data_IF_864238539875
#
_entry.id   IF_864238539875
#
_cell.length_a   1.000
_cell.length_b   1.000
_cell.length_c   1.000
_cell.angle_alpha   90.00
_cell.angle_beta   90.00
_cell.angle_gamma   90.00
#
_symmetry.space_group_name_H-M   'P 1'
#
loop_
_entity.id
_entity.type
_entity.pdbx_description
1 polymer ?
#
# COMPACT_ATOMS: atom_id res chain seq x y z
N UNK A 1 -57.27 17.16 -35.81
CA UNK A 1 -56.61 17.97 -37.11
C UNK A 1 -56.28 18.80 -36.62
N UNK A 2 -54.70 19.12 -37.22
CA UNK A 2 -53.47 19.52 -36.40
C UNK A 2 -53.34 20.54 -36.68
N UNK A 3 -51.72 20.93 -36.11
CA UNK A 3 -51.15 21.53 -36.46
C UNK A 3 -49.51 21.78 -35.89
N UNK A 4 -48.67 21.46 -36.55
CA UNK A 4 -47.39 21.69 -36.34
C UNK A 4 -46.56 22.02 -34.49
N UNK A 5 -45.73 20.50 -34.13
CA UNK A 5 -44.44 19.88 -34.39
C UNK A 5 -43.24 21.25 -34.98
N UNK A 6 -42.90 21.64 -33.93
CA UNK A 6 -41.94 22.77 -33.62
C UNK A 6 -40.40 21.91 -33.37
N UNK A 7 -39.82 21.59 -34.41
CA UNK A 7 -38.47 20.72 -34.30
C UNK A 7 -37.79 21.44 -33.45
N UNK A 8 -36.54 21.17 -33.31
CA UNK A 8 -35.40 21.23 -32.49
C UNK A 8 -34.91 22.56 -31.99
N UNK A 9 -34.90 22.40 -30.57
CA UNK A 9 -33.88 23.18 -30.13
C UNK A 9 -32.83 22.64 -29.06
N UNK A 10 -31.64 22.40 -29.58
CA UNK A 10 -30.42 22.34 -29.12
C UNK A 10 -30.18 21.26 -28.26
N UNK A 11 -29.33 20.46 -28.67
CA UNK A 11 -28.51 19.31 -28.56
C UNK A 11 -27.28 20.14 -27.11
N UNK A 12 -27.76 20.48 -26.11
CA UNK A 12 -26.81 21.13 -24.91
C UNK A 12 -26.33 19.75 -24.40
N UNK A 13 -25.01 19.71 -25.37
CA UNK A 13 -23.90 18.86 -24.71
C UNK A 13 -23.73 19.59 -23.32
N UNK A 14 -24.76 18.92 -22.94
CA UNK A 14 -23.73 18.84 -20.96
C UNK A 14 -23.12 18.09 -20.15
N UNK A 15 -21.87 18.15 -21.49
CA UNK A 15 -20.36 17.90 -20.77
C UNK A 15 -20.34 19.21 -19.60
N UNK A 16 -21.11 18.75 -18.45
CA UNK A 16 -21.17 19.12 -17.17
C UNK A 16 -19.46 18.77 -16.95
N UNK A 17 -18.85 19.56 -17.02
CA UNK A 17 -17.33 19.77 -16.39
C UNK A 17 -17.45 19.06 -15.17
N UNK A 18 -17.06 17.73 -15.02
CA UNK A 18 -16.88 17.50 -13.27
C UNK A 18 -16.00 18.16 -12.83
N UNK A 19 -16.30 19.33 -12.48
CA UNK A 19 -16.02 20.43 -11.21
C UNK A 19 -15.25 19.51 -10.53
N UNK A 20 -14.15 19.21 -10.64
CA UNK A 20 -12.92 18.46 -9.42
C UNK A 20 -13.77 19.12 -8.47
N UNK A 21 -14.02 18.58 -7.55
CA UNK A 21 -14.32 19.02 -6.04
C UNK A 21 -13.36 19.07 -5.64
N UNK A 22 -12.44 20.06 -4.78
CA UNK A 22 -11.46 20.53 -4.11
C UNK A 22 -11.77 20.01 -2.60
N UNK A 23 -11.86 18.53 -2.93
CA UNK A 23 -12.16 17.61 -1.99
C UNK A 23 -11.09 16.43 -1.58
N UNK A 24 -10.07 16.72 -2.85
CA UNK A 24 -8.75 15.79 -2.11
C UNK A 24 -7.72 15.92 -1.75
N UNK A 25 -7.47 17.04 -0.84
CA UNK A 25 -7.26 17.94 0.07
C UNK A 25 -6.19 16.89 1.14
N UNK A 26 -6.76 15.52 1.73
CA UNK A 26 -6.07 14.29 2.06
C UNK A 26 -5.49 13.92 0.89
N UNK A 27 -5.60 13.43 -0.21
CA UNK A 27 -5.07 12.45 -1.35
C UNK A 27 -4.30 13.70 -2.04
N UNK A 28 -3.63 14.80 -1.70
CA UNK A 28 -3.00 15.45 -1.76
C UNK A 28 -1.64 15.74 -1.12
N UNK A 29 -2.17 15.17 0.03
CA UNK A 29 -1.03 15.46 1.38
C UNK A 29 -0.44 14.22 1.31
N UNK A 30 -0.94 12.91 0.82
CA UNK A 30 0.02 11.59 0.84
C UNK A 30 0.78 12.17 -0.20
N UNK A 31 0.15 12.36 -1.47
CA UNK A 31 0.83 12.68 -2.74
C UNK A 31 2.21 13.43 -2.47
N UNK A 32 2.38 15.07 -2.12
CA UNK A 32 3.30 16.02 -1.53
C UNK A 32 3.96 15.15 -0.28
N UNK A 33 3.60 14.52 0.27
CA UNK A 33 5.04 14.32 1.31
C UNK A 33 6.40 14.16 1.20
N UNK A 34 6.28 13.81 -0.56
CA UNK A 34 8.13 13.79 0.05
C UNK A 34 8.34 15.20 -0.38
N UNK A 35 8.17 16.38 -0.76
CA UNK A 35 8.72 17.30 -1.04
C UNK A 35 8.86 17.61 0.21
N UNK A 36 7.88 17.58 1.43
CA UNK A 36 8.62 17.83 2.93
C UNK A 36 9.25 16.97 3.77
N UNK A 37 9.73 15.99 3.34
CA UNK A 37 10.54 15.40 3.99
C UNK A 37 11.92 16.03 3.93
N UNK A 38 12.15 15.86 5.71
CA UNK A 38 13.44 16.21 6.31
C UNK A 38 13.99 15.01 7.09
N UNK A 39 15.65 14.51 6.86
CA UNK A 39 16.66 13.71 7.26
C UNK A 39 16.74 14.26 9.00
N UNK A 40 15.46 14.20 9.64
CA UNK A 40 16.09 13.86 11.18
C UNK A 40 17.09 13.32 11.63
N UNK A 41 17.82 13.19 12.86
CA UNK A 41 18.51 12.26 13.27
C UNK A 41 17.10 10.89 13.83
N UNK A 42 16.27 10.79 14.63
CA UNK A 42 15.52 10.33 14.59
C UNK A 42 14.76 9.59 13.55
N UNK A 43 14.47 10.19 12.44
CA UNK A 43 13.64 9.66 11.26
C UNK A 43 15.06 8.35 10.45
N UNK A 44 16.01 9.29 10.55
CA UNK A 44 17.00 8.57 9.81
C UNK A 44 16.83 7.19 10.24
N UNK A 45 17.29 6.85 11.78
CA UNK A 45 17.46 5.72 12.66
C UNK A 45 16.60 4.93 12.43
N UNK A 46 15.48 5.32 12.20
CA UNK A 46 13.70 4.40 12.48
C UNK A 46 14.09 4.05 10.78
N UNK A 47 13.78 4.45 9.69
CA UNK A 47 14.61 4.07 8.19
C UNK A 47 15.44 2.99 8.18
N UNK A 48 16.16 2.91 8.91
CA UNK A 48 17.45 2.44 8.65
C UNK A 48 17.18 0.76 9.84
N UNK A 49 16.62 1.21 10.59
CA UNK A 49 15.86 -0.21 11.74
C UNK A 49 15.05 -0.74 10.77
N UNK A 50 13.99 -0.28 10.13
CA UNK A 50 12.93 -1.05 9.75
C UNK A 50 13.42 -1.70 8.28
N UNK A 51 14.38 -1.01 7.45
CA UNK A 51 14.66 -1.06 6.07
C UNK A 51 15.79 -2.30 6.12
N UNK A 52 16.49 -2.45 7.09
CA UNK A 52 17.64 -3.41 7.27
C UNK A 52 17.84 -3.91 8.51
N UNK A 53 17.47 -3.77 9.84
CA UNK A 53 17.86 -4.52 11.09
C UNK A 53 16.51 -5.71 11.47
N UNK A 54 15.36 -5.17 10.44
CA UNK A 54 13.87 -6.04 10.45
C UNK A 54 14.59 -7.31 9.76
N UNK A 55 14.36 -6.81 8.37
CA UNK A 55 14.65 -7.74 7.23
C UNK A 55 15.53 -8.62 7.82
N UNK A 56 16.78 -8.04 8.04
CA UNK A 56 18.30 -8.61 7.93
C UNK A 56 18.52 -9.79 9.27
N UNK A 57 17.83 -8.73 10.13
CA UNK A 57 17.82 -10.13 11.35
C UNK A 57 16.35 -11.45 11.11
N UNK A 58 15.10 -11.15 10.37
CA UNK A 58 14.81 -12.10 10.12
C UNK A 58 15.26 -12.97 8.74
N UNK A 59 16.03 -12.59 7.85
CA UNK A 59 16.13 -12.99 7.07
C UNK A 59 17.89 -13.91 7.51
N UNK A 60 18.53 -13.59 8.63
CA UNK A 60 19.51 -14.45 9.54
C UNK A 60 18.63 -16.07 9.98
N UNK A 61 18.13 -14.87 10.98
CA UNK A 61 16.93 -15.97 11.78
C UNK A 61 16.15 -17.08 10.38
N UNK A 62 15.76 -16.58 9.64
CA UNK A 62 15.40 -17.27 8.51
C UNK A 62 16.16 -18.77 8.34
N UNK A 63 17.44 -18.20 8.33
CA UNK A 63 18.62 -19.11 7.58
C UNK A 63 18.94 -20.28 8.00
N UNK A 64 19.03 -19.68 9.99
CA UNK A 64 19.29 -20.69 10.88
C UNK A 64 18.42 -21.88 11.45
N UNK A 65 16.93 -21.67 11.05
CA UNK A 65 15.66 -22.32 11.50
C UNK A 65 15.05 -23.05 10.23
N UNK A 66 16.11 -22.90 8.30
CA UNK A 66 15.61 -23.03 7.60
C UNK A 66 16.14 -24.50 7.50
N UNK A 67 14.87 -25.84 7.55
CA UNK A 67 15.68 -27.42 7.48
C UNK A 67 15.55 -27.64 9.24
N UNK A 68 15.79 -26.55 10.22
CA UNK A 68 16.00 -27.47 11.58
C UNK A 68 15.13 -28.38 12.18
N UNK A 69 13.77 -27.87 11.97
CA UNK A 69 12.43 -27.87 12.58
C UNK A 69 11.53 -29.14 11.51
N UNK A 70 11.81 -30.64 11.55
CA UNK A 70 11.32 -31.39 10.77
C UNK A 70 10.00 -32.15 12.10
N UNK A 71 8.63 -31.84 11.65
CA UNK A 71 7.84 -32.15 12.37
C UNK A 71 6.93 -33.15 12.03
N UNK A 72 7.43 -34.24 11.09
CA UNK A 72 6.67 -35.08 9.89
C UNK A 72 6.36 -36.09 11.52
N UNK A 73 5.36 -36.23 11.59
CA UNK A 73 5.71 -37.77 12.46
C UNK A 73 6.16 -38.18 13.72
N UNK A 74 6.64 -37.06 14.41
CA UNK A 74 7.62 -36.98 15.17
C UNK A 74 6.27 -37.37 16.56
N UNK A 75 6.79 -38.79 17.77
CA UNK A 75 5.79 -38.46 18.88
C UNK A 75 6.47 -38.42 20.23
N UNK A 76 5.30 -38.11 21.17
CA UNK A 76 5.74 -37.02 22.27
C UNK A 76 6.93 -37.58 22.76
N UNK A 77 7.90 -36.71 23.17
CA UNK A 77 9.34 -36.96 23.31
C UNK A 77 10.67 -37.35 22.72
N UNK A 78 10.42 -37.40 21.42
CA UNK A 78 11.29 -36.94 20.13
C UNK A 78 11.43 -35.64 19.96
N UNK A 79 13.00 -35.85 19.47
CA UNK A 79 13.65 -34.68 19.58
C UNK A 79 13.37 -33.95 18.10
N UNK A 80 13.02 -32.77 17.56
CA UNK A 80 12.85 -32.14 16.91
C UNK A 80 13.35 -31.64 15.92
N UNK A 81 15.04 -31.30 16.68
CA UNK A 81 16.10 -30.91 15.88
C UNK A 81 16.78 -32.00 15.16
N UNK A 82 17.15 -32.24 13.80
CA UNK A 82 17.74 -33.59 12.92
C UNK A 82 19.43 -32.77 12.71
N UNK A 83 19.89 -31.66 13.51
CA UNK A 83 20.88 -31.06 12.93
C UNK A 83 21.64 -30.87 14.49
#
# INVERSE_FOLDING_TARGET
MPCSLRAGRSFGNGRRGLSRRNTDGRADMYVKRHEYFRWTPRTAWLSVAYVLAIPGALMYTAYKIDGKWDLRGKRRGDIISEF
#
